data_IF_248450059440
#
_entry.id   IF_248450059440
#
_cell.length_a   1.000
_cell.length_b   1.000
_cell.length_c   1.000
_cell.angle_alpha   90.00
_cell.angle_beta   90.00
_cell.angle_gamma   90.00
#
_symmetry.space_group_name_H-M   'P 1'
#
loop_
_entity.id
_entity.type
_entity.pdbx_description
1 polymer ?
#
# COMPACT_ATOMS: atom_id res chain seq x y z
N UNK A 1 5.38 -27.00 6.31
CA UNK A 1 6.57 -26.21 6.27
C UNK A 1 6.84 -26.09 4.76
N UNK A 2 7.23 -24.65 4.34
CA UNK A 2 7.86 -24.27 2.80
C UNK A 2 8.97 -25.40 2.59
N UNK A 3 8.83 -25.85 1.37
CA UNK A 3 9.76 -26.67 0.85
C UNK A 3 10.38 -26.17 -0.20
N UNK A 4 9.63 -25.54 -1.13
CA UNK A 4 10.32 -24.91 -2.21
C UNK A 4 9.05 -23.71 -2.68
N UNK A 5 10.20 -22.39 -2.68
CA UNK A 5 9.49 -20.98 -3.47
C UNK A 5 9.94 -20.51 -4.88
N UNK A 6 8.88 -20.05 -5.29
CA UNK A 6 8.86 -19.49 -6.69
C UNK A 6 8.83 -18.31 -6.43
N UNK A 7 9.79 -17.55 -6.99
CA UNK A 7 10.03 -16.15 -6.88
C UNK A 7 9.12 -15.18 -7.71
N UNK A 8 8.05 -14.80 -7.76
CA UNK A 8 6.90 -14.47 -9.07
C UNK A 8 7.76 -12.57 -9.61
N UNK A 9 8.60 -12.91 -9.45
CA UNK A 9 8.80 -11.24 -9.44
C UNK A 9 10.49 -11.09 -10.40
N UNK A 10 11.19 -10.15 -10.95
CA UNK A 10 12.38 -10.21 -11.35
C UNK A 10 13.18 -8.56 -10.63
N UNK A 11 14.47 -8.63 -11.31
CA UNK A 11 15.25 -7.54 -11.17
C UNK A 11 15.82 -7.68 -9.55
N UNK A 12 15.99 -6.33 -8.40
CA UNK A 12 16.07 -6.47 -7.63
C UNK A 12 15.63 -7.29 -6.51
N UNK A 13 14.15 -6.92 -6.81
CA UNK A 13 13.49 -7.60 -5.45
C UNK A 13 13.23 -9.23 -5.71
N UNK A 14 13.60 -9.74 -6.58
CA UNK A 14 13.98 -11.28 -7.32
C UNK A 14 14.86 -11.91 -6.51
N UNK A 15 16.06 -10.97 -6.72
CA UNK A 15 17.48 -11.36 -6.28
C UNK A 15 17.59 -11.02 -4.77
N UNK A 16 16.98 -10.28 -3.80
CA UNK A 16 16.51 -10.15 -2.65
C UNK A 16 16.10 -11.62 -1.50
N UNK A 17 14.99 -11.60 -2.76
CA UNK A 17 14.00 -12.81 -1.95
C UNK A 17 15.30 -14.07 -2.35
N UNK A 18 15.55 -14.11 -3.61
CA UNK A 18 17.07 -15.35 -3.47
C UNK A 18 17.58 -15.32 -2.58
N UNK A 19 18.83 -14.40 -2.15
CA UNK A 19 19.08 -14.51 -0.90
C UNK A 19 18.77 -14.81 0.24
N UNK A 20 17.22 -14.36 0.46
CA UNK A 20 17.14 -14.90 1.94
C UNK A 20 16.58 -16.59 1.93
N UNK A 21 16.13 -17.31 0.62
CA UNK A 21 16.19 -18.79 0.67
C UNK A 21 16.86 -19.06 0.42
N UNK A 22 18.61 -18.68 -0.06
CA UNK A 22 19.60 -19.24 0.29
C UNK A 22 19.96 -19.06 1.70
N UNK A 23 19.95 -18.09 2.52
CA UNK A 23 20.39 -17.83 3.85
C UNK A 23 19.51 -18.82 4.56
N UNK A 24 18.43 -19.19 4.14
CA UNK A 24 17.43 -19.87 5.01
C UNK A 24 17.57 -21.52 4.51
N UNK A 25 18.54 -21.87 3.32
CA UNK A 25 18.48 -23.27 2.64
C UNK A 25 17.14 -23.62 2.30
N UNK A 26 16.16 -22.95 1.80
CA UNK A 26 15.41 -23.14 0.91
C UNK A 26 15.36 -22.89 -1.05
N UNK A 27 15.24 -24.07 -1.22
CA UNK A 27 15.48 -24.37 -2.70
C UNK A 27 14.49 -23.35 -3.44
N UNK A 28 14.96 -22.19 -4.42
CA UNK A 28 13.94 -21.35 -4.92
C UNK A 28 13.86 -21.51 -6.83
N UNK A 29 12.88 -21.22 -7.29
CA UNK A 29 12.68 -21.02 -8.49
C UNK A 29 12.16 -19.68 -9.01
N UNK A 30 13.26 -19.15 -9.69
CA UNK A 30 12.21 -17.38 -10.43
C UNK A 30 12.13 -17.82 -11.79
N UNK A 31 11.16 -16.66 -11.89
CA UNK A 31 10.67 -16.94 -13.41
C UNK A 31 11.00 -15.60 -14.15
N UNK A 32 11.07 -15.52 -14.91
CA UNK A 32 12.01 -14.03 -15.95
C UNK A 32 11.06 -14.67 -17.57
N UNK A 33 10.71 -13.28 -18.15
CA UNK A 33 10.34 -12.95 -19.48
C UNK A 33 11.68 -13.91 -20.62
N UNK A 34 11.63 -13.95 -21.68
CA UNK A 34 12.72 -13.98 -22.59
C UNK A 34 13.70 -12.71 -22.59
N UNK A 35 13.31 -11.31 -22.55
CA UNK A 35 14.35 -10.45 -22.50
C UNK A 35 15.21 -10.59 -21.10
N UNK A 36 14.92 -11.17 -19.99
CA UNK A 36 15.43 -11.07 -18.47
C UNK A 36 16.18 -12.70 -18.82
N UNK A 37 16.61 -13.54 -19.12
CA UNK A 37 17.05 -14.58 -19.40
C UNK A 37 18.49 -14.70 -18.84
N UNK A 38 19.06 -13.83 -19.31
CA UNK A 38 20.93 -13.33 -18.84
C UNK A 38 20.65 -12.56 -17.04
N UNK A 39 19.65 -12.33 -16.92
CA UNK A 39 19.81 -11.42 -15.35
C UNK A 39 20.10 -12.09 -14.39
N UNK A 40 20.52 -11.42 -13.32
CA UNK A 40 21.34 -11.88 -11.77
C UNK A 40 20.55 -12.85 -11.62
N UNK A 41 19.29 -12.53 -11.10
CA UNK A 41 18.73 -13.31 -10.35
C UNK A 41 18.50 -14.49 -10.97
N UNK A 42 18.29 -14.99 -11.97
CA UNK A 42 18.04 -16.34 -13.01
C UNK A 42 19.35 -16.84 -13.25
N UNK A 43 20.67 -16.46 -12.82
CA UNK A 43 21.73 -16.76 -13.17
C UNK A 43 21.85 -17.83 -12.00
N UNK A 44 21.72 -17.42 -10.28
CA UNK A 44 22.04 -17.64 -9.38
C UNK A 44 20.90 -18.17 -8.73
N UNK A 45 19.54 -18.54 -8.75
CA UNK A 45 18.65 -19.18 -8.71
C UNK A 45 18.92 -20.93 -8.50
N UNK A 46 18.18 -21.56 -7.99
CA UNK A 46 18.73 -23.28 -8.26
C UNK A 46 17.67 -23.98 -9.99
N UNK A 47 16.67 -23.62 -9.81
CA UNK A 47 16.05 -23.40 -11.30
C UNK A 47 15.39 -22.42 -11.97
N UNK A 48 14.73 -21.96 -12.91
CA UNK A 48 14.38 -20.77 -13.51
C UNK A 48 13.40 -21.28 -14.61
N UNK A 49 12.30 -20.57 -15.06
CA UNK A 49 11.52 -21.00 -16.05
C UNK A 49 11.01 -19.56 -17.08
N UNK A 50 10.98 -19.84 -18.01
CA UNK A 50 10.75 -18.70 -18.67
C UNK A 50 9.23 -19.06 -18.61
N UNK A 51 8.60 -17.72 -18.06
CA UNK A 51 6.84 -17.40 -18.61
C UNK A 51 6.38 -16.89 -19.53
N UNK A 52 7.06 -16.35 -20.16
CA UNK A 52 6.71 -15.66 -21.61
C UNK A 52 7.65 -14.53 -22.35
N UNK A 53 7.23 -13.65 -23.26
CA UNK A 53 7.76 -12.55 -23.79
C UNK A 53 8.30 -11.23 -23.23
N UNK A 54 8.89 -10.37 -23.34
CA UNK A 54 9.01 -9.32 -22.67
C UNK A 54 7.95 -8.47 -21.85
N UNK A 55 6.47 -8.29 -22.78
CA UNK A 55 5.85 -7.45 -22.01
C UNK A 55 5.40 -8.28 -20.49
N UNK A 56 4.79 -7.16 -19.56
CA UNK A 56 4.57 -7.87 -18.37
C UNK A 56 3.15 -8.67 -17.94
N UNK A 57 2.64 -7.79 -18.59
CA UNK A 57 1.47 -8.27 -19.43
C UNK A 57 0.90 -10.05 -19.74
N UNK A 58 2.12 -10.37 -20.90
CA UNK A 58 2.26 -11.79 -21.32
C UNK A 58 2.85 -12.66 -20.58
N UNK A 59 3.83 -12.26 -19.63
CA UNK A 59 4.68 -12.58 -18.58
C UNK A 59 4.38 -12.56 -17.38
N UNK A 60 5.18 -11.73 -16.66
CA UNK A 60 5.00 -11.16 -14.85
C UNK A 60 3.43 -11.02 -14.23
N UNK A 61 2.47 -10.31 -15.19
CA UNK A 61 1.32 -10.37 -14.82
C UNK A 61 0.39 -12.29 -15.51
N UNK A 62 0.55 -12.33 -16.01
CA UNK A 62 0.13 -13.85 -16.34
C UNK A 62 -0.04 -14.79 -15.22
N UNK A 63 -1.28 -14.64 -14.79
CA UNK A 63 -1.54 -15.90 -13.67
C UNK A 63 -1.41 -17.33 -13.49
N UNK A 64 -2.06 -17.43 -15.21
CA UNK A 64 -1.93 -18.88 -15.37
C UNK A 64 -0.39 -19.46 -15.58
N UNK A 65 0.93 -19.12 -16.14
CA UNK A 65 1.93 -18.89 -16.47
C UNK A 65 2.88 -19.36 -14.99
N UNK A 66 2.53 -18.46 -14.01
CA UNK A 66 2.77 -18.73 -12.80
C UNK A 66 2.50 -19.53 -11.89
N UNK A 67 1.57 -20.20 -11.89
CA UNK A 67 0.80 -21.02 -11.41
C UNK A 67 1.34 -22.31 -12.09
N UNK A 68 1.23 -22.29 -13.61
CA UNK A 68 2.15 -23.43 -14.59
C UNK A 68 3.29 -23.45 -14.00
N UNK A 69 4.10 -22.50 -13.58
CA UNK A 69 5.59 -22.99 -13.09
C UNK A 69 6.02 -23.27 -11.67
N UNK A 70 4.67 -22.92 -10.52
CA UNK A 70 4.51 -23.78 -9.56
C UNK A 70 4.83 -25.34 -10.10
N UNK A 71 3.80 -25.61 -10.91
CA UNK A 71 3.38 -26.98 -11.11
C UNK A 71 4.20 -27.91 -11.54
N UNK A 72 5.36 -27.23 -12.16
CA UNK A 72 6.41 -27.96 -13.31
C UNK A 72 7.07 -28.45 -12.03
N UNK A 73 7.34 -27.41 -10.88
CA UNK A 73 8.88 -27.24 -10.65
C UNK A 73 8.46 -27.57 -8.88
N UNK A 74 7.04 -27.99 -8.72
CA UNK A 74 6.76 -28.52 -7.47
C UNK A 74 7.26 -27.53 -6.46
N UNK A 75 7.01 -26.07 -7.10
CA UNK A 75 6.81 -24.74 -5.58
C UNK A 75 5.73 -25.16 -4.72
N UNK A 76 5.86 -24.82 -3.57
CA UNK A 76 4.87 -25.02 -2.88
C UNK A 76 4.61 -23.56 -2.07
N UNK A 77 5.03 -22.87 -2.57
CA UNK A 77 5.28 -21.65 -1.39
C UNK A 77 5.47 -20.39 -2.76
N UNK A 78 4.64 -18.99 -3.08
CA UNK A 78 4.77 -18.01 -3.94
C UNK A 78 5.27 -16.81 -2.72
N UNK A 79 6.67 -16.33 -3.53
CA UNK A 79 6.66 -14.85 -3.16
C UNK A 79 6.61 -13.95 -4.31
N UNK A 80 5.77 -12.81 -4.01
CA UNK A 80 5.33 -12.11 -5.11
C UNK A 80 6.21 -10.72 -5.11
N UNK A 81 6.94 -10.80 -4.25
CA UNK A 81 8.22 -9.58 -4.20
C UNK A 81 7.05 -8.23 -3.45
N UNK A 82 7.25 -6.96 -5.04
CA UNK A 82 6.50 -5.69 -4.92
C UNK A 82 6.17 -5.72 -6.03
N UNK A 83 5.31 -4.63 -7.18
CA UNK A 83 4.55 -4.37 -8.08
C UNK A 83 4.06 -5.95 -8.26
N UNK A 84 3.77 -5.58 -10.02
CA UNK A 84 3.17 -6.97 -10.35
C UNK A 84 1.50 -7.18 -9.84
N UNK A 85 2.19 -9.07 -9.06
CA UNK A 85 0.60 -9.68 -8.46
C UNK A 85 0.93 -9.38 -6.83
N UNK A 86 1.65 -8.58 -7.01
CA UNK A 86 1.98 -8.60 -5.14
C UNK A 86 0.52 -8.44 -4.55
N UNK A 87 -0.22 -7.42 -4.87
CA UNK A 87 -1.63 -6.76 -4.35
C UNK A 87 -2.47 -7.14 -5.06
N UNK A 88 -2.59 -8.41 -5.51
CA UNK A 88 -3.44 -9.13 -6.37
C UNK A 88 -4.11 -10.18 -5.54
N UNK A 89 -5.59 -9.87 -5.60
CA UNK A 89 -6.39 -10.99 -4.34
C UNK A 89 -6.74 -11.90 -5.33
N UNK A 90 -7.10 -11.89 -6.31
CA UNK A 90 -7.35 -12.86 -7.19
C UNK A 90 -6.30 -14.36 -7.08
N UNK A 91 -5.03 -13.67 -7.43
CA UNK A 91 -3.73 -14.23 -7.54
C UNK A 91 -3.67 -15.32 -6.30
N UNK A 92 -3.94 -14.62 -5.06
CA UNK A 92 -3.72 -14.97 -3.90
C UNK A 92 -5.17 -16.06 -3.68
N UNK A 93 -5.73 -15.96 -3.80
CA UNK A 93 -7.08 -16.68 -4.24
C UNK A 93 -6.43 -18.51 -4.98
N UNK A 94 -5.91 -17.84 -6.34
CA UNK A 94 -5.77 -18.77 -7.17
C UNK A 94 -4.86 -19.93 -6.56
N UNK A 95 -3.99 -19.71 -5.79
CA UNK A 95 -2.77 -19.73 -5.53
C UNK A 95 -3.01 -20.66 -4.41
N UNK A 96 -3.74 -20.47 -3.32
CA UNK A 96 -4.28 -21.03 -2.00
C UNK A 96 -5.48 -22.14 -2.79
N UNK A 97 -6.08 -21.78 -3.75
CA UNK A 97 -6.79 -22.94 -4.50
C UNK A 97 -6.21 -24.03 -5.00
N UNK A 98 -5.01 -23.75 -5.65
CA UNK A 98 -4.25 -24.87 -5.84
C UNK A 98 -3.31 -25.24 -4.66
N UNK A 99 -3.21 -25.13 -3.29
CA UNK A 99 -2.69 -25.44 -2.48
C UNK A 99 -1.17 -24.58 -2.55
N UNK A 100 -0.91 -23.89 -2.92
CA UNK A 100 0.38 -23.05 -2.94
C UNK A 100 0.17 -21.99 -2.20
N UNK A 101 1.53 -21.54 -1.14
CA UNK A 101 1.25 -21.09 -0.20
C UNK A 101 1.38 -19.50 -0.87
N UNK A 102 0.50 -18.12 -0.65
CA UNK A 102 0.94 -17.36 -0.86
C UNK A 102 1.51 -16.34 0.05
N UNK A 103 3.22 -16.05 0.07
CA UNK A 103 4.12 -15.41 1.04
C UNK A 103 3.54 -13.88 1.26
N UNK A 104 2.90 -13.90 2.00
CA UNK A 104 2.11 -12.01 2.27
C UNK A 104 0.48 -12.50 2.72
N UNK A 105 -0.24 -11.41 2.76
CA UNK A 105 -1.34 -11.23 3.29
C UNK A 105 -2.16 -12.17 2.52
N UNK A 106 -3.73 -12.33 3.24
CA UNK A 106 -4.75 -12.76 2.80
C UNK A 106 -5.12 -12.12 1.99
N UNK A 107 -6.42 -12.69 0.79
CA UNK A 107 -6.55 -12.67 -0.69
C UNK A 107 -7.59 -11.59 0.12
N UNK A 108 -8.48 -11.84 1.28
CA UNK A 108 -9.39 -10.40 1.90
C UNK A 108 -8.77 -9.47 2.22
N UNK A 109 -7.27 -9.26 3.26
CA UNK A 109 -6.41 -8.31 3.67
C UNK A 109 -6.60 -7.34 2.31
N UNK A 110 -6.11 -8.08 1.28
CA UNK A 110 -5.52 -7.54 -0.08
C UNK A 110 -6.78 -6.63 -0.35
N UNK A 111 -7.83 -7.60 -0.35
CA UNK A 111 -8.95 -6.64 -1.12
C UNK A 111 -9.37 -5.45 0.18
N UNK A 112 -9.33 -5.45 1.27
CA UNK A 112 -10.29 -4.61 2.04
C UNK A 112 -9.26 -3.57 2.27
N UNK A 113 -7.76 -2.84 2.04
CA UNK A 113 -6.67 -2.34 1.91
C UNK A 113 -6.69 -1.82 0.79
N UNK A 114 -7.12 -2.39 -0.54
CA UNK A 114 -6.93 -2.06 -1.97
C UNK A 114 -7.97 -1.47 -2.55
N UNK A 115 -8.86 -0.93 -1.48
CA UNK A 115 -10.76 -0.09 -1.69
C UNK A 115 -10.07 1.00 -1.18
N UNK A 116 -9.70 2.10 -1.19
CA UNK A 116 -9.37 3.40 -0.98
C UNK A 116 -10.65 3.81 0.31
N UNK A 117 -12.21 3.37 0.32
CA UNK A 117 -13.19 3.68 1.03
C UNK A 117 -13.33 2.61 1.98
N UNK A 118 -13.05 1.56 1.77
CA UNK A 118 -13.26 0.42 2.65
C UNK A 118 -12.03 0.19 3.60
N UNK A 119 -10.73 0.77 3.11
CA UNK A 119 -9.25 0.60 3.97
C UNK A 119 -9.38 2.16 4.72
N UNK A 120 -10.29 3.16 4.62
CA UNK A 120 -10.50 4.29 5.29
C UNK A 120 -10.73 3.65 6.47
N UNK A 121 -12.74 3.39 6.21
CA UNK A 121 -13.47 2.99 6.82
C UNK A 121 -13.05 1.90 8.19
N UNK A 122 -12.21 0.94 7.45
CA UNK A 122 -11.33 -0.21 8.28
C UNK A 122 -10.44 0.18 9.00
N UNK A 123 -9.62 1.25 8.67
CA UNK A 123 -8.65 1.80 9.23
C UNK A 123 -8.87 2.68 10.41
N UNK A 124 -10.53 3.67 10.34
CA UNK A 124 -11.01 4.31 11.24
C UNK A 124 -12.05 3.44 12.65
N UNK A 125 -12.34 2.14 12.26
CA UNK A 125 -12.96 0.84 13.28
C UNK A 125 -11.97 0.53 13.77
N UNK A 126 -10.72 0.49 13.30
CA UNK A 126 -9.37 -0.27 13.87
C UNK A 126 -8.92 0.54 14.96
N UNK A 127 -8.94 1.64 15.13
CA UNK A 127 -8.99 2.82 16.20
C UNK A 127 -7.09 3.70 15.40
N UNK A 128 -7.03 3.20 13.71
CA UNK A 128 -6.00 4.02 13.18
C UNK A 128 -6.53 5.59 13.04
N UNK A 129 -5.99 6.79 13.25
CA UNK A 129 -6.67 8.20 12.71
C UNK A 129 -6.37 8.43 11.50
N UNK A 130 -7.42 8.88 11.28
CA UNK A 130 -7.86 9.44 9.56
C UNK A 130 -8.11 10.57 8.90
N UNK A 131 -7.95 11.09 7.81
CA UNK A 131 -8.44 12.61 8.04
C UNK A 131 -9.88 12.56 8.01
N UNK A 132 -10.22 13.69 8.97
CA UNK A 132 -11.81 13.94 9.28
C UNK A 132 -11.60 15.20 8.03
N UNK A 133 -13.11 14.64 7.72
CA UNK A 133 -14.21 14.33 6.48
C UNK A 133 -15.45 14.06 6.56
N UNK A 134 -16.17 14.53 5.46
CA UNK A 134 -17.35 14.08 5.32
C UNK A 134 -17.77 12.44 5.27
N UNK A 135 -19.54 12.38 5.84
CA UNK A 135 -19.53 10.97 5.71
C UNK A 135 -20.21 10.46 4.64
N UNK A 136 -19.30 10.26 3.39
CA UNK A 136 -19.92 10.32 2.50
C UNK A 136 -20.01 11.79 1.18
N UNK A 137 -20.59 11.37 0.46
CA UNK A 137 -20.88 12.33 -0.58
C UNK A 137 -21.73 13.96 -0.07
N UNK A 138 -21.04 14.90 -0.36
CA UNK A 138 -21.82 16.29 -0.08
C UNK A 138 -22.28 16.69 -0.73
N UNK A 139 -23.79 16.73 -0.59
CA UNK A 139 -24.61 16.74 -1.55
C UNK A 139 -25.18 18.47 -1.87
N UNK A 140 -25.55 19.12 -0.53
CA UNK A 140 -26.37 20.27 -0.58
C UNK A 140 -25.31 21.29 -0.49
N UNK A 141 -25.58 22.93 -0.36
CA UNK A 141 -24.40 23.60 0.07
C UNK A 141 -25.11 24.18 1.27
N UNK A 142 -26.01 23.67 1.99
CA UNK A 142 -26.05 23.27 3.52
C UNK A 142 -25.44 22.43 4.32
N UNK A 143 -25.10 21.34 3.37
CA UNK A 143 -24.21 20.07 4.04
C UNK A 143 -23.03 20.38 4.23
N UNK A 144 -22.61 21.16 2.80
CA UNK A 144 -21.35 21.85 2.21
C UNK A 144 -20.52 22.70 3.47
N UNK A 145 -21.58 24.13 3.86
CA UNK A 145 -21.27 24.81 5.17
C UNK A 145 -20.82 24.01 6.43
N UNK A 146 -22.13 23.01 6.96
CA UNK A 146 -22.07 22.37 7.78
C UNK A 146 -20.88 21.43 8.53
N UNK A 147 -20.54 20.77 7.16
CA UNK A 147 -19.44 19.91 7.21
C UNK A 147 -18.13 20.63 7.87
N UNK A 148 -17.76 21.36 6.44
CA UNK A 148 -16.47 22.73 6.42
C UNK A 148 -16.30 23.31 7.60
N UNK A 149 -17.36 23.51 8.97
CA UNK A 149 -17.40 24.27 9.88
C UNK A 149 -16.90 23.17 10.81
N UNK A 150 -17.59 21.67 10.89
CA UNK A 150 -17.39 20.84 11.50
C UNK A 150 -15.70 20.11 11.75
N UNK A 151 -15.73 20.10 10.19
CA UNK A 151 -13.81 19.82 9.94
C UNK A 151 -13.19 21.12 10.71
N UNK A 152 -13.52 22.05 10.24
CA UNK A 152 -12.50 23.30 10.87
C UNK A 152 -11.97 23.99 9.40
N UNK A 153 -11.46 25.33 8.94
CA UNK A 153 -10.78 25.94 7.73
C UNK A 153 -8.88 25.36 7.71
N UNK A 154 -8.55 25.03 6.71
CA UNK A 154 -8.70 25.10 5.54
C UNK A 154 -9.23 23.35 4.86
N UNK A 155 -10.60 23.50 4.32
CA UNK A 155 -11.03 22.07 3.87
C UNK A 155 -11.03 21.65 2.55
N UNK A 156 -10.31 20.43 1.96
CA UNK A 156 -10.66 20.17 0.41
C UNK A 156 -11.58 19.76 0.55
N UNK A 157 -12.33 20.03 -1.06
CA UNK A 157 -13.35 19.59 -1.75
C UNK A 157 -12.75 18.60 -2.60
N UNK A 158 -13.02 17.50 -3.05
CA UNK A 158 -12.74 16.70 -4.05
C UNK A 158 -14.01 15.74 -4.42
N UNK A 159 -13.60 15.37 -5.78
CA UNK A 159 -14.49 14.31 -6.44
C UNK A 159 -14.04 13.24 -6.24
N UNK A 160 -15.10 12.37 -5.91
CA UNK A 160 -15.23 10.63 -5.42
C UNK A 160 -14.82 10.41 -6.13
N UNK A 161 -15.17 10.44 -7.65
CA UNK A 161 -15.01 9.67 -8.81
C UNK A 161 -13.25 9.77 -9.64
N UNK A 162 -12.70 10.71 -8.51
CA UNK A 162 -11.50 11.53 -9.21
C UNK A 162 -9.99 11.08 -8.68
N UNK A 163 -9.17 11.17 -9.57
CA UNK A 163 -7.12 11.20 -9.24
C UNK A 163 -6.48 11.92 -9.74
N UNK A 164 -5.74 12.29 -9.36
CA UNK A 164 -4.37 13.58 -9.89
C UNK A 164 -4.80 14.87 -9.70
N UNK A 165 -5.20 15.23 -8.92
CA UNK A 165 -5.37 16.54 -8.64
C UNK A 165 -6.48 17.25 -9.42
N UNK A 166 -7.50 16.63 -10.26
CA UNK A 166 -8.78 17.14 -11.45
C UNK A 166 -10.01 17.30 -10.34
N UNK A 167 -10.46 18.43 -9.96
CA UNK A 167 -11.83 18.49 -9.36
C UNK A 167 -11.90 18.18 -7.97
N UNK A 168 -10.37 18.98 -7.18
CA UNK A 168 -10.07 19.19 -6.19
C UNK A 168 -10.06 20.92 -6.04
N UNK A 169 -10.81 21.64 -4.45
CA UNK A 169 -10.60 23.09 -4.61
C UNK A 169 -10.90 23.27 -3.33
N UNK A 170 -9.96 23.74 -2.67
CA UNK A 170 -9.40 24.61 -1.09
C UNK A 170 -10.28 25.68 -1.03
N UNK A 171 -11.33 25.82 -0.04
CA UNK A 171 -11.64 26.52 1.04
C UNK A 171 -11.39 27.40 2.05
N UNK A 172 -10.83 28.03 2.33
CA UNK A 172 -9.55 28.72 3.74
C UNK A 172 -10.72 28.94 4.40
N UNK A 173 -12.25 29.54 4.03
CA UNK A 173 -13.01 30.29 5.20
C UNK A 173 -14.70 29.45 4.87
N UNK A 174 -15.75 30.33 5.54
CA UNK A 174 -16.89 29.82 5.11
C UNK A 174 -17.05 30.63 4.38
N UNK A 175 -16.16 32.02 3.74
CA UNK A 175 -16.94 32.62 2.24
C UNK A 175 -16.99 31.83 0.87
N UNK A 176 -15.66 30.92 1.19
CA UNK A 176 -15.13 30.69 0.13
C UNK A 176 -15.79 29.48 -0.21
N UNK A 177 -16.52 28.32 0.70
CA UNK A 177 -16.82 27.02 0.94
C UNK A 177 -18.00 27.17 -0.49
N UNK A 178 -18.89 27.61 -0.35
CA UNK A 178 -20.04 27.40 -1.55
C UNK A 178 -19.59 27.76 -3.30
N UNK A 179 -18.54 28.62 -3.48
CA UNK A 179 -18.00 28.90 -4.57
C UNK A 179 -16.78 27.45 -5.01
N UNK A 180 -15.79 27.29 -3.87
CA UNK A 180 -15.24 25.92 -4.24
C UNK A 180 -16.08 24.75 -4.23
N UNK A 181 -16.60 24.20 -3.83
CA UNK A 181 -18.30 22.82 -3.86
C UNK A 181 -18.73 22.93 -4.96
N UNK A 182 -19.50 24.25 -5.80
CA UNK A 182 -20.08 24.47 -6.74
C UNK A 182 -19.20 24.17 -7.73
N UNK A 183 -17.68 24.43 -7.89
CA UNK A 183 -16.65 24.38 -8.79
C UNK A 183 -15.92 23.04 -8.84
N UNK A 184 -15.74 22.65 -7.56
CA UNK A 184 -15.20 21.13 -7.62
C UNK A 184 -16.50 20.13 -8.43
N UNK A 185 -17.57 20.39 -8.39
CA UNK A 185 -18.63 19.42 -8.77
C UNK A 185 -18.72 19.57 -10.04
N UNK A 186 -18.92 20.85 -10.60
CA UNK A 186 -18.75 21.31 -11.94
C UNK A 186 -17.98 20.59 -13.31
N UNK A 187 -16.57 20.64 -12.08
CA UNK A 187 -15.14 20.18 -12.81
C UNK A 187 -15.45 19.21 -12.81
N UNK A 188 -16.31 17.99 -11.57
CA UNK A 188 -15.88 16.36 -11.37
C UNK A 188 -17.24 15.70 -12.46
N UNK A 189 -17.90 16.32 -12.86
CA UNK A 189 -18.86 15.94 -13.89
C UNK A 189 -18.35 16.54 -15.21
N UNK A 190 -17.96 17.47 -15.60
CA UNK A 190 -16.83 17.85 -16.66
C UNK A 190 -15.77 16.27 -17.45
N UNK A 191 -14.98 16.61 -16.35
CA UNK A 191 -13.80 15.78 -16.32
C UNK A 191 -14.43 14.14 -16.11
N UNK A 192 -15.15 13.53 -15.41
CA UNK A 192 -15.32 12.59 -14.66
C UNK A 192 -17.16 11.63 -15.12
N UNK A 193 -18.02 12.66 -15.69
CA UNK A 193 -19.20 12.14 -15.97
C UNK A 193 -20.29 12.06 -14.04
N UNK A 194 -19.19 12.83 -13.51
CA UNK A 194 -20.36 11.97 -11.93
C UNK A 194 -19.59 13.58 -11.17
N UNK A 195 -20.71 14.41 -10.72
CA UNK A 195 -20.64 15.48 -10.13
C UNK A 195 -20.92 15.21 -8.52
N UNK A 196 -20.13 14.19 -7.90
CA UNK A 196 -20.25 13.73 -6.61
C UNK A 196 -19.27 14.11 -6.26
N UNK A 197 -19.18 14.86 -4.65
CA UNK A 197 -17.78 15.30 -3.88
C UNK A 197 -17.54 15.13 -2.61
N UNK A 198 -16.93 14.84 -1.71
CA UNK A 198 -16.46 14.73 -0.64
C UNK A 198 -15.86 16.10 0.11
N UNK A 199 -15.74 15.80 1.60
CA UNK A 199 -15.21 17.19 1.76
C UNK A 199 -13.63 16.51 2.76
N UNK A 200 -12.89 17.06 3.37
CA UNK A 200 -11.98 17.00 4.00
C UNK A 200 -10.87 17.83 4.29
N UNK A 201 -10.23 17.60 5.89
CA UNK A 201 -9.25 18.69 6.13
C UNK A 201 -8.33 19.09 5.23
N UNK A 202 -7.65 20.07 4.47
CA UNK A 202 -6.80 20.22 4.02
C UNK A 202 -5.31 20.52 4.94
N UNK A 203 -4.72 19.56 4.32
CA UNK A 203 -3.09 19.58 5.00
C UNK A 203 -2.77 20.48 3.86
N UNK A 204 -1.61 21.41 4.56
CA UNK A 204 -0.94 22.57 3.96
C UNK A 204 0.80 22.03 3.36
N UNK A 205 1.45 21.48 4.34
CA UNK A 205 2.63 21.13 4.28
C UNK A 205 2.62 19.48 5.36
N UNK A 206 2.26 18.68 4.42
CA UNK A 206 1.85 17.42 5.84
C UNK A 206 3.53 16.84 5.02
N UNK A 207 3.93 16.13 6.22
CA UNK A 207 4.91 14.97 5.46
C UNK A 207 4.26 13.26 5.68
N UNK A 208 5.30 13.02 4.74
CA UNK A 208 4.86 11.36 4.21
C UNK A 208 5.72 10.34 5.30
N UNK A 209 4.83 9.96 6.26
CA UNK A 209 5.50 9.32 7.45
C UNK A 209 4.75 7.39 6.78
N UNK A 210 5.34 6.77 7.52
CA UNK A 210 4.96 5.02 7.08
C UNK A 210 5.22 4.47 8.08
N UNK A 211 4.82 3.43 8.62
CA UNK A 211 5.05 2.84 9.81
C UNK A 211 5.13 1.25 9.25
N UNK A 212 6.30 0.84 9.48
CA UNK A 212 6.33 -0.89 9.16
C UNK A 212 5.25 -1.72 10.03
N UNK A 213 4.76 -2.60 9.84
CA UNK A 213 4.20 -3.39 10.34
C UNK A 213 4.57 -5.30 9.80
N UNK A 214 4.02 -5.68 11.02
CA UNK A 214 4.37 -7.02 10.71
C UNK A 214 3.76 -8.23 11.42
N UNK A 215 2.76 -8.99 10.70
CA UNK A 215 1.41 -10.02 11.62
C UNK A 215 2.02 -11.37 11.30
N UNK A 216 1.77 -11.96 12.39
CA UNK A 216 1.82 -13.95 12.31
C UNK A 216 0.41 -13.98 11.50
N UNK A 217 -0.96 -13.67 11.01
CA UNK A 217 -2.15 -13.84 10.98
C UNK A 217 -2.88 -14.51 11.99
N UNK A 218 -1.95 -14.39 13.50
CA UNK A 218 -3.17 -15.80 14.46
C UNK A 218 -3.43 -14.11 15.67
N UNK A 219 -3.37 -13.15 15.28
CA UNK A 219 -3.45 -12.11 16.32
C UNK A 219 -2.15 -11.59 16.62
N UNK A 220 -1.28 -11.80 16.44
CA UNK A 220 -0.04 -11.19 16.76
C UNK A 220 0.66 -10.31 16.02
N UNK A 221 1.14 -9.08 15.82
CA UNK A 221 1.95 -7.91 15.08
C UNK A 221 2.79 -7.22 16.02
N UNK A 222 3.78 -6.68 15.16
CA UNK A 222 4.31 -5.51 15.60
C UNK A 222 4.66 -4.45 14.58
N UNK A 223 5.33 -3.35 15.17
CA UNK A 223 5.84 -2.35 14.07
C UNK A 223 7.76 -2.30 14.72
N UNK A 224 7.78 -2.02 13.12
CA UNK A 224 9.53 -2.11 13.06
C UNK A 224 10.09 -0.49 13.00
N UNK A 225 9.48 0.46 13.45
CA UNK A 225 9.47 1.71 13.37
C UNK A 225 8.86 2.50 12.07
N UNK A 226 9.36 3.71 11.85
CA UNK A 226 9.23 4.26 10.56
C UNK A 226 9.74 4.89 9.30
N UNK A 227 9.08 5.13 8.33
CA UNK A 227 9.97 5.68 7.25
C UNK A 227 9.48 7.08 7.16
N UNK A 228 10.58 8.22 6.70
CA UNK A 228 10.12 9.49 6.25
C UNK A 228 10.50 9.27 5.08
N UNK A 229 9.41 9.62 4.03
CA UNK A 229 9.39 9.52 2.82
C UNK A 229 8.61 10.45 2.19
N UNK A 230 9.07 11.97 2.57
CA UNK A 230 8.30 13.26 2.29
C UNK A 230 9.17 13.68 0.95
N UNK A 231 10.37 13.45 0.89
CA UNK A 231 11.18 13.80 -0.05
C UNK A 231 10.49 13.42 -1.67
N UNK A 232 9.66 14.01 -2.29
CA UNK A 232 9.45 13.31 -3.28
C UNK A 232 8.82 13.98 -4.54
N UNK A 233 9.21 13.38 -5.57
CA UNK A 233 8.85 14.17 -6.80
C UNK A 233 7.45 13.40 -7.81
N UNK A 234 6.64 14.46 -8.21
CA UNK A 234 5.67 14.03 -9.08
C UNK A 234 4.54 12.92 -8.17
N UNK A 235 4.46 12.93 -6.75
CA UNK A 235 4.43 11.36 -6.18
C UNK A 235 5.02 10.35 -5.90
N UNK A 236 6.03 10.91 -6.26
CA UNK A 236 7.34 9.20 -6.18
C UNK A 236 8.16 9.64 -5.37
N UNK A 237 8.22 8.60 -4.42
CA UNK A 237 9.68 8.67 -3.33
C UNK A 237 10.71 8.63 -3.86
N UNK A 238 11.75 10.04 -3.67
CA UNK A 238 13.10 9.66 -4.23
C UNK A 238 13.88 9.56 -2.84
N UNK A 239 14.17 9.79 -1.70
CA UNK A 239 14.31 9.57 -0.92
C UNK A 239 14.11 9.59 0.18
N UNK A 240 13.59 8.46 1.47
CA UNK A 240 13.62 7.67 2.80
C UNK A 240 14.26 7.83 3.12
N UNK A 241 14.48 8.18 4.91
CA UNK A 241 15.18 7.82 5.96
C UNK A 241 14.24 7.56 7.12
N UNK A 242 15.23 7.11 8.23
CA UNK A 242 14.55 6.62 9.74
C UNK A 242 15.69 7.43 10.43
N UNK A 243 15.62 7.66 11.61
CA UNK A 243 14.03 8.18 12.56
C UNK A 243 13.92 9.55 11.74
N UNK A 244 13.05 9.62 11.63
CA UNK A 244 12.25 11.08 10.46
C UNK A 244 12.26 12.05 12.24
N UNK A 245 12.61 12.97 11.27
CA UNK A 245 13.33 14.54 12.22
C UNK A 245 12.43 15.18 12.39
N UNK A 246 11.07 14.59 12.38
CA UNK A 246 9.42 14.71 12.54
C UNK A 246 8.69 14.54 13.55
N UNK A 247 9.54 13.49 14.36
CA UNK A 247 8.49 12.53 15.08
C UNK A 247 9.93 12.78 16.54
N UNK A 248 9.53 12.75 17.84
CA UNK A 248 9.94 12.34 18.81
C UNK A 248 9.54 11.00 19.25
N UNK A 249 10.40 10.56 20.32
CA UNK A 249 9.90 9.03 20.80
C UNK A 249 8.90 8.48 21.14
N UNK A 250 8.28 9.06 22.01
CA UNK A 250 7.03 9.02 22.02
C UNK A 250 5.85 9.32 21.19
N UNK A 251 5.81 9.69 20.01
CA UNK A 251 5.65 10.30 19.04
C UNK A 251 5.54 9.00 18.00
N UNK A 252 6.84 8.25 17.90
CA UNK A 252 6.80 7.17 17.11
C UNK A 252 6.46 5.83 17.69
N UNK A 253 6.75 5.87 19.02
CA UNK A 253 5.96 4.30 19.75
C UNK A 253 4.64 4.87 19.84
N UNK A 254 4.14 6.07 19.75
CA UNK A 254 2.90 5.59 19.87
C UNK A 254 2.00 5.38 18.78
N UNK A 255 2.73 5.86 17.61
CA UNK A 255 1.58 5.55 16.37
C UNK A 255 2.02 4.05 15.86
N UNK A 256 3.27 3.78 16.30
CA UNK A 256 3.30 2.27 15.90
C UNK A 256 2.94 1.27 16.38
N UNK A 257 2.47 1.67 17.61
CA UNK A 257 1.49 0.74 18.85
C UNK A 257 0.57 0.96 18.25
N UNK A 258 -0.09 1.90 17.70
CA UNK A 258 -1.56 1.87 16.85
C UNK A 258 -1.64 0.95 16.09
N UNK A 259 -0.66 1.19 15.09
CA UNK A 259 -0.71 0.48 13.90
C UNK A 259 -0.40 -0.96 14.18
N UNK A 260 0.49 -1.29 15.16
CA UNK A 260 0.40 -2.92 15.72
C UNK A 260 -1.02 -3.61 16.41
N UNK A 261 -1.78 -2.79 17.05
CA UNK A 261 -2.81 -3.19 17.85
C UNK A 261 -3.96 -3.16 16.81
N UNK A 262 -4.06 -2.45 15.52
CA UNK A 262 -4.73 -2.32 14.46
C UNK A 262 -4.58 -3.57 13.81
N UNK A 263 -3.28 -3.77 13.37
CA UNK A 263 -3.05 -5.14 12.40
C UNK A 263 -3.44 -6.49 13.45
N UNK A 264 -3.12 -6.56 14.81
CA UNK A 264 -3.30 -7.88 15.94
C UNK A 264 -5.44 -7.88 16.07
N UNK A 265 -5.93 -6.83 15.73
CA UNK A 265 -7.46 -6.92 15.86
C UNK A 265 -7.77 -7.50 14.28
N UNK A 266 -7.38 -6.99 13.59
CA UNK A 266 -7.39 -7.57 11.46
C UNK A 266 -6.72 -8.97 11.53
N UNK A 267 -5.77 -9.04 12.58
CA UNK A 267 -5.15 -10.77 12.44
C UNK A 267 -4.32 -11.00 11.21
N UNK A 268 -3.68 -9.39 10.81
CA UNK A 268 -3.24 -9.38 9.38
C UNK A 268 -2.14 -10.40 9.64
N UNK A 269 -1.59 -10.63 8.28
CA UNK A 269 -0.37 -11.88 7.92
C UNK A 269 0.60 -11.19 6.63
N UNK A 270 1.80 -11.43 7.19
CA UNK A 270 2.98 -10.65 6.58
C UNK A 270 3.12 -9.62 6.99
N UNK A 271 3.93 -8.89 5.83
CA UNK A 271 4.84 -7.33 5.43
C UNK A 271 3.55 -6.53 5.24
N UNK A 272 3.73 -5.44 6.17
CA UNK A 272 2.38 -4.54 5.57
C UNK A 272 3.39 -2.60 6.20
N UNK A 273 2.97 -1.95 5.05
CA UNK A 273 3.11 -0.86 5.59
C UNK A 273 2.06 -0.08 5.35
N UNK A 274 1.21 1.09 6.71
CA UNK A 274 0.48 1.66 7.22
C UNK A 274 1.55 3.71 6.74
N UNK A 275 0.76 4.04 5.53
CA UNK A 275 1.26 4.96 5.41
C UNK A 275 0.37 6.48 6.12
N UNK A 276 1.04 7.39 6.70
CA UNK A 276 0.16 8.30 6.73
C UNK A 276 0.86 9.92 6.06
N UNK A 277 -0.34 10.68 6.36
CA UNK A 277 0.25 12.51 6.53
C UNK A 277 0.08 12.80 7.69
N UNK A 278 1.03 13.22 8.14
CA UNK A 278 1.78 13.82 9.13
C UNK A 278 1.85 15.33 9.16
N UNK A 279 0.97 16.34 10.08
CA UNK A 279 1.21 17.92 10.33
C UNK A 279 0.57 18.19 11.86
N UNK A 280 1.04 19.21 11.83
CA UNK A 280 0.86 19.85 13.30
C UNK A 280 0.67 18.72 14.32
N UNK A 281 1.23 17.90 14.52
CA UNK A 281 1.67 16.55 15.91
C UNK A 281 0.69 15.62 15.61
N UNK A 282 -0.51 15.57 14.42
CA UNK A 282 -1.53 14.52 14.20
C UNK A 282 -1.21 13.46 13.12
N UNK A 283 -1.01 12.57 12.99
CA UNK A 283 -1.20 11.39 11.68
C UNK A 283 -2.69 11.47 11.60
N UNK A 284 -2.81 11.19 9.83
CA UNK A 284 -3.72 11.04 9.39
C UNK A 284 -3.30 10.00 8.04
N UNK A 285 -4.11 8.46 8.46
CA UNK A 285 -4.07 7.22 7.39
C UNK A 285 -4.53 8.02 5.72
N UNK A 286 -3.53 7.24 4.71
CA UNK A 286 -3.68 7.54 3.70
C UNK A 286 -4.05 6.11 3.08
N UNK A 287 -3.36 4.99 3.22
CA UNK A 287 -3.22 4.06 2.60
C UNK A 287 -2.54 2.87 3.06
N UNK A 288 -2.99 1.61 2.80
CA UNK A 288 -1.64 0.99 3.63
C UNK A 288 -1.07 -0.08 2.23
N UNK A 289 0.09 -0.07 2.33
CA UNK A 289 0.57 -1.52 1.62
C UNK A 289 0.58 -2.75 1.99
N UNK A 290 -0.17 -3.59 1.40
CA UNK A 290 -0.10 -4.71 1.89
C UNK A 290 0.80 -6.12 1.60
N UNK A 291 2.16 -5.57 1.31
CA UNK A 291 3.50 -5.80 0.74
C UNK A 291 4.45 -5.48 1.09
N UNK A 292 5.70 -6.21 0.56
CA UNK A 292 6.90 -4.94 1.03
C UNK A 292 7.20 -4.31 0.21
N UNK A 293 8.04 -3.32 0.09
CA UNK A 293 7.85 -1.94 -0.41
C UNK A 293 9.53 -1.82 -0.78
N UNK A 294 10.14 -1.24 -1.81
CA UNK A 294 10.92 -0.36 -2.53
C UNK A 294 12.38 0.03 -1.53
N UNK A 295 11.60 0.84 -0.16
CA UNK A 295 12.29 1.06 0.67
C UNK A 295 12.25 0.19 2.07
N UNK A 296 12.08 -0.62 1.88
CA UNK A 296 12.23 -1.95 3.00
C UNK A 296 13.50 -1.88 2.96
N UNK A 297 14.75 -1.51 2.43
CA UNK A 297 16.10 -1.54 3.30
C UNK A 297 16.41 -0.71 4.16
N UNK A 298 15.49 0.46 4.48
CA UNK A 298 15.92 1.35 5.35
C UNK A 298 15.63 0.71 6.72
N UNK A 299 14.48 -0.06 6.83
CA UNK A 299 14.11 -1.09 7.92
C UNK A 299 14.96 -1.62 8.55
N UNK A 300 15.46 -2.58 7.63
CA UNK A 300 16.51 -3.74 7.55
C UNK A 300 17.67 -2.51 8.37
N UNK A 301 18.34 -1.80 7.64
CA UNK A 301 19.05 -0.96 8.57
C UNK A 301 19.49 -0.39 9.71
N UNK A 302 17.81 -0.12 9.93
CA UNK A 302 17.87 0.49 11.22
C UNK A 302 17.85 -0.42 12.74
N UNK A 303 17.12 -1.83 11.76
CA UNK A 303 16.30 -2.96 12.38
C UNK A 303 17.70 -4.49 12.80
N UNK A 304 18.22 -4.47 11.80
CA UNK A 304 19.01 -5.60 11.75
C UNK A 304 18.71 -6.63 11.46
N UNK A 305 17.25 -6.72 11.07
CA UNK A 305 16.45 -7.64 10.77
C UNK A 305 16.86 -8.53 9.10
#
# INVERSE_FOLDING_TARGET
MVSKILIANRGEIALRVLRACKELGIPCVVVHSTADADAMHVRLADESVCIGPPPSRDSYLNIHQIVAACEITGADAVHPGYGFLSENAKFAEILEAHGITFIGPTAEHIRIMGDKITAKTTAQELGIPVVPGSDGEVKTEEEAIKTAAEIGYPVLIKATAGGGGRGMKVAKSADDVIEAWSTARTEAAAAFGNEAVYMEKYLGKPRHIEIQVFGDGEGNAIHLGERDCSLQRRHQKVWEEANSPALNVEQRMKIGQVCADAMKKLKYRGAGTIEFLYENGEFYFIEMNTRLQVEHPITEAITGI
#
